data_IF_399011119093
#
_entry.id   IF_399011119093
#
_cell.length_a   1.000
_cell.length_b   1.000
_cell.length_c   1.000
_cell.angle_alpha   90.00
_cell.angle_beta   90.00
_cell.angle_gamma   90.00
#
_symmetry.space_group_name_H-M   'P 1'
#
loop_
_entity.id
_entity.type
_entity.pdbx_description
1 polymer ?
#
# COMPACT_ATOMS: atom_id res chain seq x y z
N UNK A 1 -9.98 17.12 14.85
CA UNK A 1 -10.11 17.77 13.83
C UNK A 1 -8.27 17.22 13.09
N UNK A 2 -7.66 18.24 13.91
CA UNK A 2 -6.09 18.54 13.38
C UNK A 2 -5.09 16.94 13.76
N UNK A 3 -5.39 16.00 14.13
CA UNK A 3 -5.07 14.68 14.26
C UNK A 3 -5.11 13.63 13.16
N UNK A 4 -6.67 13.75 12.80
CA UNK A 4 -7.11 12.97 11.45
C UNK A 4 -6.49 13.30 10.47
N UNK A 5 -6.00 14.65 10.07
CA UNK A 5 -5.18 15.39 9.27
C UNK A 5 -3.96 15.21 9.57
N UNK A 6 -3.44 15.06 10.37
CA UNK A 6 -1.51 14.53 10.54
C UNK A 6 -1.64 13.22 9.94
N UNK A 7 -2.77 12.04 10.64
CA UNK A 7 -2.85 11.11 10.46
C UNK A 7 -2.50 10.51 8.96
N UNK A 8 -3.59 11.46 8.14
CA UNK A 8 -3.92 11.23 6.85
C UNK A 8 -2.55 11.92 5.80
N UNK A 9 -2.25 12.85 6.06
CA UNK A 9 -1.56 13.66 5.93
C UNK A 9 0.39 12.85 5.59
N UNK A 10 0.67 11.58 7.13
CA UNK A 10 1.33 10.62 7.19
C UNK A 10 1.61 9.47 6.47
N UNK A 11 0.43 9.09 5.69
CA UNK A 11 -0.24 7.87 5.23
C UNK A 11 -0.19 8.31 3.58
N UNK A 12 -0.04 9.28 3.33
CA UNK A 12 0.03 9.95 2.08
C UNK A 12 1.44 10.68 1.66
N UNK A 13 1.97 10.79 2.45
CA UNK A 13 3.57 11.06 2.68
C UNK A 13 4.08 9.81 2.54
N UNK A 14 4.00 8.71 3.21
CA UNK A 14 4.89 7.41 3.33
C UNK A 14 4.75 6.86 2.25
N UNK A 15 3.12 6.13 1.66
CA UNK A 15 3.05 5.93 -0.21
C UNK A 15 3.92 6.81 -0.63
N UNK A 16 3.89 7.93 -0.73
CA UNK A 16 4.23 9.25 -1.87
C UNK A 16 6.33 8.21 -1.76
N UNK A 17 6.57 8.51 -0.50
CA UNK A 17 8.20 7.95 -0.29
C UNK A 17 8.46 6.62 -0.67
N UNK A 18 7.46 5.57 -0.62
CA UNK A 18 7.47 4.27 -1.03
C UNK A 18 7.39 3.91 -2.18
N UNK A 19 6.99 5.06 -2.84
CA UNK A 19 6.41 4.51 -3.70
C UNK A 19 7.43 4.33 -5.22
N UNK A 20 8.52 5.36 -5.21
CA UNK A 20 9.78 4.60 -5.95
C UNK A 20 10.62 3.61 -5.69
N UNK A 21 10.86 3.36 -4.70
CA UNK A 21 11.70 2.70 -4.12
C UNK A 21 11.11 0.52 -4.09
N UNK A 22 9.75 1.13 -4.12
CA UNK A 22 8.67 -0.24 -3.91
C UNK A 22 8.49 -0.42 -5.59
N UNK A 23 8.15 0.08 -6.51
CA UNK A 23 7.61 -0.17 -7.65
C UNK A 23 8.66 0.34 -8.63
N UNK A 24 9.66 1.03 -8.15
CA UNK A 24 10.41 1.40 -9.18
C UNK A 24 10.01 2.45 -10.55
N UNK A 25 8.97 2.46 -11.22
CA UNK A 25 8.21 2.95 -12.01
C UNK A 25 6.94 3.30 -12.35
N UNK A 26 6.18 4.06 -12.70
CA UNK A 26 4.59 3.69 -12.74
C UNK A 26 3.90 2.79 -13.61
N UNK A 27 4.59 2.34 -14.44
CA UNK A 27 4.10 1.22 -15.26
C UNK A 27 3.77 -0.01 -13.80
N UNK A 28 4.66 -0.46 -13.19
CA UNK A 28 5.28 -0.93 -11.99
C UNK A 28 3.95 -1.01 -10.96
N UNK A 29 3.44 0.21 -10.80
CA UNK A 29 2.73 0.55 -9.59
C UNK A 29 1.15 0.31 -10.55
N UNK A 30 1.02 0.49 -11.57
CA UNK A 30 -0.54 0.53 -12.61
C UNK A 30 -0.44 -1.39 -12.75
N UNK A 31 0.43 -1.56 -12.80
CA UNK A 31 0.43 -3.52 -13.19
C UNK A 31 -0.16 -4.15 -11.74
N UNK A 32 0.71 -3.67 -10.74
CA UNK A 32 0.42 -4.15 -9.55
C UNK A 32 -1.30 -4.27 -9.00
N UNK A 33 -2.28 -2.57 -9.48
CA UNK A 33 -3.22 -1.92 -9.64
C UNK A 33 -3.73 -3.08 -10.33
N UNK A 34 -3.94 -3.37 -11.51
CA UNK A 34 -4.64 -3.72 -12.72
C UNK A 34 -4.68 -5.50 -11.96
N UNK A 35 -3.70 -5.88 -11.64
CA UNK A 35 -3.73 -7.19 -10.70
C UNK A 35 -4.38 -7.46 -9.58
N UNK A 36 -4.58 -6.73 -9.00
CA UNK A 36 -5.29 -6.75 -7.56
C UNK A 36 -6.93 -6.23 -7.67
N UNK A 37 -7.48 -5.70 -8.75
CA UNK A 37 -8.61 -5.39 -9.47
C UNK A 37 -9.52 -6.09 -10.14
N UNK A 38 -8.27 -6.84 -10.89
CA UNK A 38 -8.53 -7.77 -11.94
C UNK A 38 -7.86 -8.82 -11.90
N UNK A 39 -8.09 -9.90 -11.22
CA UNK A 39 -7.21 -10.95 -11.08
C UNK A 39 -7.47 -11.95 -12.65
N UNK A 40 -6.73 -11.77 -13.43
CA UNK A 40 -6.12 -12.51 -15.02
C UNK A 40 -6.62 -14.10 -14.12
N UNK A 41 -7.93 -14.46 -14.66
CA UNK A 41 -8.77 -15.74 -14.62
C UNK A 41 -7.36 -16.64 -15.29
N UNK A 42 -7.18 -16.29 -16.52
CA UNK A 42 -6.07 -17.05 -16.99
C UNK A 42 -4.61 -17.09 -16.75
N UNK A 43 -4.18 -16.86 -15.66
CA UNK A 43 -2.77 -17.07 -15.10
C UNK A 43 -3.28 -18.28 -14.18
N UNK A 44 -4.83 -18.19 -13.62
CA UNK A 44 -4.93 -19.58 -13.05
C UNK A 44 -5.06 -20.87 -13.60
N UNK A 45 -5.10 -20.55 -14.86
CA UNK A 45 -4.91 -22.14 -15.98
C UNK A 45 -3.79 -22.31 -16.32
N UNK A 46 -3.03 -21.14 -16.52
CA UNK A 46 -1.56 -21.68 -16.47
C UNK A 46 -0.90 -21.62 -15.08
N UNK A 47 -0.97 -21.81 -14.36
CA UNK A 47 -0.06 -22.15 -12.81
C UNK A 47 1.27 -21.27 -12.73
N UNK A 48 1.01 -20.02 -13.63
CA UNK A 48 1.39 -18.99 -12.96
C UNK A 48 1.65 -18.29 -11.79
N UNK A 49 0.43 -18.82 -10.60
CA UNK A 49 -0.56 -18.20 -10.18
C UNK A 49 0.66 -17.76 -8.80
N UNK A 50 1.86 -18.56 -8.65
CA UNK A 50 2.74 -17.67 -7.68
C UNK A 50 3.31 -16.27 -7.90
N UNK A 51 3.12 -15.62 -9.23
CA UNK A 51 3.61 -14.46 -9.51
C UNK A 51 2.65 -13.40 -9.32
N UNK A 52 1.56 -13.99 -9.52
CA UNK A 52 -0.07 -12.70 -9.53
C UNK A 52 -0.01 -12.45 -7.40
N UNK A 53 0.41 -13.69 -7.04
CA UNK A 53 0.39 -13.46 -5.96
C UNK A 53 1.51 -12.70 -4.92
N UNK A 54 2.98 -12.76 -5.70
CA UNK A 54 3.94 -11.99 -4.83
C UNK A 54 3.34 -10.43 -5.48
N UNK A 55 2.53 -9.69 -6.74
CA UNK A 55 2.25 -8.61 -7.00
C UNK A 55 1.16 -8.01 -6.16
N UNK A 56 0.25 -9.22 -6.18
CA UNK A 56 -0.67 -9.09 -5.41
C UNK A 56 -0.08 -8.56 -3.87
N UNK A 57 0.40 -9.17 -3.10
CA UNK A 57 0.64 -9.36 -1.80
C UNK A 57 1.97 -7.57 -2.13
N UNK A 58 2.56 -7.59 -3.07
CA UNK A 58 3.65 -6.39 -3.04
C UNK A 58 2.63 -4.92 -2.28
N UNK A 59 1.35 -5.44 -3.27
CA UNK A 59 0.30 -3.88 -3.29
C UNK A 59 0.18 -3.36 -1.76
N UNK A 60 -0.73 -5.07 -1.68
CA UNK A 60 -0.89 -4.88 -0.38
C UNK A 60 -0.43 -4.45 0.88
N UNK A 61 1.27 -5.15 0.80
CA UNK A 61 1.83 -4.80 1.79
C UNK A 61 2.36 -2.94 1.64
N UNK A 62 2.39 -2.81 0.82
CA UNK A 62 2.47 -0.94 0.12
C UNK A 62 1.32 -0.24 0.99
N UNK A 63 -0.16 -0.42 0.52
CA UNK A 63 -1.68 0.01 1.45
C UNK A 63 -0.88 -0.22 2.76
N UNK A 64 -0.99 -1.56 3.46
CA UNK A 64 -0.99 -1.43 4.77
C UNK A 64 0.29 -1.08 5.43
N UNK A 65 1.66 -0.41 5.13
CA UNK A 65 2.94 0.39 5.52
C UNK A 65 2.20 1.64 5.39
N UNK A 66 1.19 2.42 5.04
CA UNK A 66 0.63 4.01 4.72
C UNK A 66 -0.28 3.67 5.79
N UNK A 67 -1.14 3.03 5.64
CA UNK A 67 -2.04 3.14 6.82
C UNK A 67 -1.99 3.03 7.91
N UNK A 68 -0.71 2.23 8.07
CA UNK A 68 -0.31 1.46 9.34
C UNK A 68 0.30 2.31 10.20
N UNK A 69 1.43 3.48 9.10
CA UNK A 69 1.82 4.75 9.49
C UNK A 69 0.97 5.51 9.87
N UNK A 70 -0.33 5.70 9.27
CA UNK A 70 -1.19 6.83 9.70
C UNK A 70 -2.09 6.56 11.19
N UNK A 71 -2.38 5.11 11.30
CA UNK A 71 -2.51 4.40 12.46
C UNK A 71 -1.78 5.07 13.99
N UNK A 72 -0.67 4.35 13.77
CA UNK A 72 0.30 4.67 14.80
C UNK A 72 0.18 6.15 14.80
N UNK A 73 0.79 6.66 14.27
CA UNK A 73 0.23 8.51 14.22
C UNK A 73 -0.71 8.78 15.25
N UNK A 74 -1.88 8.67 14.46
CA UNK A 74 -3.20 9.09 15.51
C UNK A 74 -2.95 8.55 16.79
N UNK A 75 -2.57 6.99 16.89
CA UNK A 75 -2.43 6.48 18.27
C UNK A 75 -1.59 7.41 19.31
N UNK A 76 -0.34 7.45 18.93
CA UNK A 76 0.75 8.00 19.23
C UNK A 76 0.44 10.00 19.72
N UNK A 77 -0.22 10.44 18.51
CA UNK A 77 -1.02 12.08 18.70
C UNK A 77 -1.37 11.37 20.18
N UNK A 78 -2.86 10.62 20.24
CA UNK A 78 -3.71 10.56 21.22
C UNK A 78 -2.99 10.73 22.81
N UNK A 79 -1.74 9.46 22.82
CA UNK A 79 -1.19 9.42 23.84
C UNK A 79 -0.47 10.37 24.44
N UNK A 80 -0.14 10.87 23.47
CA UNK A 80 1.12 12.25 24.07
C UNK A 80 0.02 13.66 24.74
N UNK A 81 -1.18 13.49 24.79
CA UNK A 81 -1.90 14.55 25.78
C UNK A 81 -2.49 14.42 26.66
N UNK A 82 -2.12 12.75 27.16
CA UNK A 82 -2.88 11.86 28.42
C UNK A 82 -1.34 12.26 29.35
#
# INVERSE_FOLDING_TARGET
>A
MMRELLAVAVCFAVWFLLYKPWFKDHQGFVDSLRYSLRPDIWSLIKGDWTKDMIEEFRLWTYIMLGLGAGVLVYWKSGGDMA
#
